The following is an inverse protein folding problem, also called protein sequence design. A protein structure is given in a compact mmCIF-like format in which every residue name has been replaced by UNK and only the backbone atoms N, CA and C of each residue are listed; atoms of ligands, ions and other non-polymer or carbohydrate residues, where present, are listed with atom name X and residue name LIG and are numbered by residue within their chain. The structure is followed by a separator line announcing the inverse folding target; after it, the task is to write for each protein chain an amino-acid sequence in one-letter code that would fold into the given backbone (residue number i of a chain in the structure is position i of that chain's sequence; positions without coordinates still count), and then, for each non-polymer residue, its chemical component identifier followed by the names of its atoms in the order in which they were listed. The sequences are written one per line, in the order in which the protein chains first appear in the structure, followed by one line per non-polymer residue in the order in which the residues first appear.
data_IF_270771533930
#
_entry.id   IF_270771533930
#
_cell.length_a   1.000
_cell.length_b   1.000
_cell.length_c   1.000
_cell.angle_alpha   90.00
_cell.angle_beta   90.00
_cell.angle_gamma   90.00
#
_symmetry.space_group_name_H-M   'P 1'
#
loop_
_entity.id
_entity.type
_entity.pdbx_description
1 polymer ?
#
# COMPACT_ATOMS: atom_id res chain seq x y z
N UNK A 1 4.36 -23.37 0.86
CA UNK A 1 4.31 -22.30 1.98
C UNK A 1 3.24 -21.91 2.29
N UNK A 2 2.95 -21.76 3.37
CA UNK A 2 1.84 -21.14 3.52
C UNK A 2 2.04 -19.83 3.90
N UNK A 3 1.46 -19.13 2.96
CA UNK A 3 2.26 -17.33 2.82
C UNK A 3 1.80 -16.74 4.40
N UNK A 4 2.22 -16.61 5.07
CA UNK A 4 2.19 -16.11 6.37
C UNK A 4 1.86 -14.72 6.46
N UNK A 5 0.95 -13.83 5.98
CA UNK A 5 0.73 -12.56 6.09
C UNK A 5 0.03 -12.15 7.61
N UNK A 6 1.05 -11.48 8.29
CA UNK A 6 0.50 -10.36 9.21
C UNK A 6 -0.15 -9.90 9.70
N UNK A 7 -0.82 -9.68 8.23
CA UNK A 7 -2.77 -8.89 8.04
C UNK A 7 -3.52 -9.70 8.86
N UNK A 8 -3.06 -10.65 8.20
CA UNK A 8 -4.88 -12.05 8.27
C UNK A 8 -4.45 -12.24 9.88
N UNK A 9 -3.47 -12.32 10.47
CA UNK A 9 -3.39 -12.34 12.22
C UNK A 9 -4.34 -11.40 12.61
N UNK A 10 -4.42 -10.05 12.31
CA UNK A 10 -4.56 -9.19 12.74
C UNK A 10 -6.15 -9.22 13.15
N UNK A 11 -6.42 -9.45 11.75
CA UNK A 11 -7.78 -9.62 11.48
C UNK A 11 -8.34 -10.27 12.15
N UNK A 12 -8.03 -11.97 11.95
CA UNK A 12 -8.41 -13.05 12.78
C UNK A 12 -8.54 -12.71 14.86
N UNK A 13 -7.39 -12.13 15.08
CA UNK A 13 -7.31 -11.73 16.65
C UNK A 13 -8.77 -10.37 16.71
N UNK A 14 -8.55 -9.69 15.37
CA UNK A 14 -10.19 -8.59 16.06
C UNK A 14 -11.29 -9.38 16.24
N UNK A 15 -11.51 -10.60 14.91
CA UNK A 15 -12.89 -11.27 15.05
C UNK A 15 -13.08 -11.85 16.52
N UNK A 16 -11.95 -12.44 16.54
CA UNK A 16 -11.76 -12.93 18.66
C UNK A 16 -12.27 -11.86 19.75
N UNK A 17 -12.44 -10.41 19.39
CA UNK A 17 -12.79 -9.34 20.13
C UNK A 17 -11.16 -8.91 20.88
N UNK A 18 -9.77 -9.05 20.31
CA UNK A 18 -8.48 -8.71 20.66
C UNK A 18 -8.26 -7.14 20.16
N UNK A 19 -8.16 -6.52 20.77
CA UNK A 19 -7.81 -4.81 20.73
C UNK A 19 -6.62 -4.76 20.05
N UNK A 20 -6.62 -5.15 18.72
CA UNK A 20 -5.69 -5.31 18.03
C UNK A 20 -5.73 -4.54 16.75
N UNK A 21 -4.92 -3.94 16.00
CA UNK A 21 -5.11 -3.09 14.54
C UNK A 21 -3.93 -2.75 14.37
N UNK A 22 -4.32 -2.23 12.58
CA UNK A 22 -2.81 -1.52 12.02
C UNK A 22 -3.23 -0.06 11.34
N UNK A 23 -3.07 1.22 11.97
CA UNK A 23 -2.93 2.50 10.85
C UNK A 23 -2.17 1.86 9.84
N UNK A 24 -3.13 2.80 8.68
CA UNK A 24 -2.77 3.27 7.43
C UNK A 24 -1.58 4.54 7.19
N UNK A 25 -0.61 4.29 6.71
CA UNK A 25 -0.10 5.63 6.52
C UNK A 25 0.01 5.24 4.62
N UNK A 26 -0.77 6.35 4.44
CA UNK A 26 -1.70 6.80 2.98
C UNK A 26 -0.79 7.81 2.57
N UNK A 27 0.60 7.39 2.48
CA UNK A 27 1.36 9.17 1.95
C UNK A 27 3.02 8.48 0.94
N UNK A 28 2.87 9.32 0.10
CA UNK A 28 3.98 9.43 -1.00
C UNK A 28 5.28 10.56 -0.34
N UNK A 29 4.82 10.93 0.82
CA UNK A 29 6.04 12.09 1.69
C UNK A 29 7.31 10.83 1.98
N UNK A 30 8.32 11.49 2.01
CA UNK A 30 9.38 10.34 2.41
C UNK A 30 9.72 10.40 3.97
N UNK A 31 9.66 11.71 4.32
CA UNK A 31 9.69 12.16 5.45
C UNK A 31 8.35 11.35 6.57
N UNK A 32 7.45 11.16 6.35
CA UNK A 32 5.76 10.81 6.97
C UNK A 32 6.47 9.42 6.59
N UNK A 33 6.83 8.86 6.04
CA UNK A 33 7.23 7.33 5.82
C UNK A 33 8.22 6.75 6.92
N UNK A 34 9.18 7.75 6.74
CA UNK A 34 10.60 7.35 7.71
C UNK A 34 9.88 7.20 9.17
N UNK A 35 9.24 8.60 8.96
CA UNK A 35 8.48 8.45 10.16
C UNK A 35 7.46 7.58 10.73
N UNK A 36 6.91 6.78 9.78
CA UNK A 36 6.18 5.55 10.44
C UNK A 36 6.66 4.85 10.69
N UNK A 37 8.28 4.29 9.90
CA UNK A 37 9.18 3.33 9.80
C UNK A 37 9.76 3.05 11.61
N UNK A 38 10.24 4.34 11.66
CA UNK A 38 10.92 4.96 12.92
C UNK A 38 9.91 4.58 13.86
N UNK A 39 8.79 4.41 14.14
CA UNK A 39 7.94 4.36 15.05
C UNK A 39 7.57 2.97 15.48
N UNK A 40 7.65 1.70 14.13
CA UNK A 40 7.45 0.72 13.98
C UNK A 40 8.64 0.03 14.66
N UNK A 41 9.56 0.73 14.59
CA UNK A 41 10.64 0.01 15.13
C UNK A 41 10.87 0.67 16.85
N UNK A 42 10.45 1.69 17.22
CA UNK A 42 10.39 1.87 18.54
C UNK A 42 9.46 0.84 19.30
N UNK A 43 8.67 0.20 18.91
CA UNK A 43 7.45 -0.32 19.26
C UNK A 43 7.21 -1.89 19.06
N UNK A 44 7.95 -2.03 18.18
CA UNK A 44 8.19 -3.63 17.44
C UNK A 44 7.09 -3.73 16.52
N UNK A 45 6.04 -2.90 16.23
CA UNK A 45 4.63 -3.21 15.64
C UNK A 45 4.71 -3.64 14.18
N UNK A 46 4.14 -3.93 12.94
CA UNK A 46 3.87 -3.79 11.90
C UNK A 46 3.76 -2.36 11.50
N UNK A 47 3.42 -1.91 9.99
CA UNK A 47 3.42 -1.16 9.67
C UNK A 47 3.24 -1.15 8.21
N UNK A 48 1.90 -0.06 7.69
CA UNK A 48 1.19 -0.28 6.18
C UNK A 48 1.49 0.56 5.79
N UNK A 49 2.61 1.04 4.96
CA UNK A 49 2.30 1.98 3.91
C UNK A 49 1.58 2.19 2.41
N UNK A 50 0.56 3.22 2.28
CA UNK A 50 -0.01 2.74 1.38
C UNK A 50 0.12 3.81 0.04
N UNK A 51 -0.30 3.64 -0.90
CA UNK A 51 -0.76 4.77 -1.86
C UNK A 51 -1.68 4.75 -2.67
N UNK A 52 -2.33 5.85 -2.85
CA UNK A 52 -3.85 6.40 -4.11
C UNK A 52 -3.46 5.95 -5.15
N UNK A 53 -4.71 6.09 -5.75
CA UNK A 53 -4.40 5.98 -7.58
C UNK A 53 -4.30 7.09 -8.08
N UNK A 54 -4.49 8.29 -7.18
CA UNK A 54 -4.37 9.89 -7.93
C UNK A 54 -2.30 9.51 -7.34
N UNK A 55 -1.91 9.10 -6.32
CA UNK A 55 -0.54 9.32 -6.09
C UNK A 55 0.41 8.46 -6.95
N UNK A 56 -0.04 7.44 -7.54
CA UNK A 56 0.63 5.94 -7.77
C UNK A 56 -0.61 5.29 -8.50
N UNK A 57 -0.02 5.48 -10.27
CA UNK A 57 -0.90 4.81 -11.41
C UNK A 57 -0.10 4.23 -12.12
N UNK A 58 -0.14 3.34 -13.41
CA UNK A 58 0.42 2.75 -14.25
C UNK A 58 0.70 3.63 -15.17
N UNK A 59 0.89 4.99 -14.73
CA UNK A 59 0.75 5.55 -16.13
C UNK A 59 1.79 7.30 -14.90
N UNK A 60 2.20 6.23 -13.92
CA UNK A 60 2.66 7.24 -12.71
C UNK A 60 2.30 8.11 -11.74
N UNK A 61 0.47 8.66 -11.90
CA UNK A 61 0.16 9.46 -10.97
C UNK A 61 0.59 10.88 -10.82
N UNK A 62 0.41 11.33 -9.80
CA UNK A 62 1.02 12.85 -9.00
C UNK A 62 2.49 12.83 -9.09
N UNK A 63 2.73 11.97 -8.57
CA UNK A 63 4.46 11.91 -7.73
C UNK A 63 4.86 11.43 -9.21
N UNK A 64 4.90 10.21 -10.20
CA UNK A 64 5.40 10.34 -11.02
C UNK A 64 5.86 8.91 -10.84
N UNK A 65 5.80 8.06 -9.75
CA UNK A 65 5.71 6.63 -9.73
C UNK A 65 4.63 5.94 -9.84
N UNK A 66 5.50 4.72 -10.56
CA UNK A 66 4.50 3.39 -10.66
C UNK A 66 4.34 2.52 -9.72
N UNK A 67 3.32 1.65 -9.31
CA UNK A 67 3.33 0.41 -7.94
C UNK A 67 4.96 0.61 -7.87
N UNK A 68 5.38 -0.18 -9.02
CA UNK A 68 7.12 -1.04 -8.68
C UNK A 68 7.84 0.52 -7.76
N UNK A 69 7.85 1.41 -8.51
CA UNK A 69 8.61 2.87 -8.10
C UNK A 69 8.20 3.14 -6.96
N UNK A 70 7.26 3.15 -6.31
CA UNK A 70 6.64 3.33 -4.89
C UNK A 70 6.95 2.63 -4.08
N UNK A 71 6.99 1.10 -3.92
CA UNK A 71 7.40 0.18 -3.58
C UNK A 71 8.95 0.36 -3.88
N UNK A 72 9.97 0.23 -4.38
CA UNK A 72 11.66 0.52 -4.25
C UNK A 72 11.61 2.02 -3.51
N UNK A 73 10.74 2.76 -3.87
CA UNK A 73 11.10 4.08 -2.79
C UNK A 73 11.09 3.97 -1.38
N UNK A 74 10.00 3.23 -0.76
CA UNK A 74 9.30 2.69 0.32
C UNK A 74 10.34 1.90 1.30
N UNK A 75 10.98 0.61 -0.11
CA UNK A 75 12.04 -0.35 0.31
C UNK A 75 13.27 0.87 0.84
N UNK A 76 13.65 1.53 0.23
CA UNK A 76 14.57 2.69 0.09
C UNK A 76 14.56 3.13 1.57
N UNK A 77 13.76 3.74 2.15
CA UNK A 77 13.28 4.34 3.26
C UNK A 77 13.37 3.31 3.97
N UNK A 78 13.13 1.89 4.10
CA UNK A 78 13.05 0.94 5.59
C UNK A 78 14.70 0.42 5.50
N UNK A 79 15.31 0.32 4.19
CA UNK A 79 17.02 -0.10 4.52
C UNK A 79 17.68 0.99 5.26
N UNK A 80 17.76 2.55 4.86
CA UNK A 80 18.02 3.59 5.30
C UNK A 80 17.64 3.62 6.89
N UNK A 81 16.61 3.44 7.39
CA UNK A 81 16.50 3.45 9.02
C UNK A 81 16.61 1.82 9.78
N UNK A 82 17.05 1.00 9.05
CA UNK A 82 17.31 -0.24 9.05
C UNK A 82 15.87 -1.30 9.95
N UNK A 83 14.75 -0.93 8.80
CA UNK A 83 13.34 -1.27 9.36
C UNK A 83 13.14 -3.20 8.46
N UNK A 84 12.78 -3.92 9.29
CA UNK A 84 12.56 -4.85 9.29
C UNK A 84 11.36 -5.57 7.56
N UNK A 85 11.32 -5.33 6.30
CA UNK A 85 10.53 -5.70 5.55
C UNK A 85 9.82 -6.82 5.92
N UNK A 86 10.31 -7.85 6.59
CA UNK A 86 8.92 -8.79 7.03
C UNK A 86 7.94 -8.01 8.00
N UNK A 87 8.08 -6.92 8.39
CA UNK A 87 6.97 -6.32 9.04
C UNK A 87 6.58 -5.21 8.27
N UNK A 88 7.20 -4.92 6.92
CA UNK A 88 5.85 -3.98 6.51
C UNK A 88 5.33 -4.16 5.53
N UNK A 89 4.45 -3.46 5.45
CA UNK A 89 3.21 -4.02 4.11
C UNK A 89 2.97 -2.85 3.28
N UNK A 90 2.68 -3.18 2.18
CA UNK A 90 2.43 -2.37 1.07
C UNK A 90 0.71 -2.09 0.66
N UNK A 91 0.08 -1.13 0.45
CA UNK A 91 -1.40 -1.45 0.51
C UNK A 91 -1.84 0.01 -0.91
N UNK A 92 -2.37 -0.69 -1.62
CA UNK A 92 -3.38 -0.13 -2.70
C UNK A 92 -4.18 0.85 -1.70
N UNK A 93 -4.61 2.12 -2.05
CA UNK A 93 -6.17 3.20 -1.38
C UNK A 93 -6.49 3.61 -2.77
N UNK A 94 -8.14 3.50 -2.41
CA UNK A 94 -8.71 4.13 -3.54
C UNK A 94 -8.24 3.38 -4.79
N UNK A 95 -8.65 2.75 -4.81
CA UNK A 95 -7.90 1.92 -6.15
C UNK A 95 -9.26 1.70 -7.06
N UNK A 96 -9.55 2.39 -7.91
CA UNK A 96 -10.80 2.41 -8.93
C UNK A 96 -10.81 3.23 -10.06
N UNK A 97 -11.88 3.34 -10.83
CA UNK A 97 -11.98 4.26 -11.70
C UNK A 97 -12.20 5.38 -11.61
N UNK A 98 -11.96 6.24 -10.72
CA UNK A 98 -12.38 7.44 -10.31
C UNK A 98 -11.20 8.36 -10.99
N UNK A 99 -9.52 8.43 -11.11
CA UNK A 99 -8.60 8.25 -11.58
C UNK A 99 -8.85 8.67 -13.21
N UNK A 100 -9.68 7.98 -13.59
CA UNK A 100 -10.11 7.87 -15.19
C UNK A 100 -11.70 8.53 -15.35
N UNK A 101 -12.20 8.67 -14.66
CA UNK A 101 -13.72 9.51 -15.18
C UNK A 101 -14.00 10.31 -16.28
N UNK A 102 -12.77 11.02 -16.61
CA UNK A 102 -12.96 11.70 -17.80
C UNK A 102 -13.18 10.70 -19.19
N UNK A 103 -12.79 9.22 -19.15
CA UNK A 103 -12.97 8.74 -19.80
C UNK A 103 -14.51 7.70 -20.20
N UNK A 104 -14.94 7.16 -21.59
CA UNK A 104 -16.23 6.42 -21.74
C UNK A 104 -16.12 5.31 -20.05
N UNK A 105 -17.43 4.99 -19.65
CA UNK A 105 -17.40 4.00 -18.09
C UNK A 105 -16.13 2.18 -18.81
N UNK A 106 -16.86 1.82 -19.44
CA UNK A 106 -16.07 0.71 -19.69
C UNK A 106 -14.33 0.84 -20.07
N UNK A 107 -14.29 1.85 -20.58
CA UNK A 107 -12.49 2.34 -20.45
C UNK A 107 -12.06 2.71 -19.21
N UNK A 108 -12.97 3.25 -18.56
CA UNK A 108 -12.18 3.56 -17.23
C UNK A 108 -12.57 2.30 -16.29
N UNK A 109 -13.08 1.58 -16.35
CA UNK A 109 -13.02 0.21 -15.84
C UNK A 109 -11.80 -0.78 -16.21
N UNK A 110 -11.48 -0.74 -17.24
CA UNK A 110 -10.33 -1.23 -17.92
C UNK A 110 -9.21 -0.87 -17.32
N UNK A 111 -8.67 0.30 -17.27
CA UNK A 111 -8.13 0.82 -16.54
C UNK A 111 -7.84 0.57 -15.41
N UNK A 112 -9.34 0.68 -14.39
CA UNK A 112 -8.72 0.62 -13.17
C UNK A 112 -8.34 -0.97 -12.78
N UNK A 113 -8.98 -2.13 -14.03
CA UNK A 113 -8.56 -3.10 -13.38
C UNK A 113 -6.75 -3.67 -14.03
N UNK A 114 -6.28 -2.63 -14.74
CA UNK A 114 -5.16 -2.72 -15.16
C UNK A 114 -3.94 -1.87 -14.02
N UNK A 115 -4.66 -1.22 -13.68
CA UNK A 115 -4.42 -0.20 -12.43
C UNK A 115 -3.54 -1.73 -10.89
N UNK A 116 -4.74 -2.54 -10.60
CA UNK A 116 -4.76 -3.21 -9.91
C UNK A 116 -3.84 -4.25 -10.12
N UNK A 117 -3.88 -4.84 -11.45
CA UNK A 117 -2.53 -5.91 -11.66
C UNK A 117 -1.28 -5.02 -11.48
N UNK A 118 -1.67 -3.52 -12.11
CA UNK A 118 0.09 -3.49 -11.39
C UNK A 118 0.67 -3.47 -10.21
N UNK A 119 -0.16 -2.88 -9.23
CA UNK A 119 -0.35 -3.04 -8.10
C UNK A 119 0.26 -4.81 -7.59
N UNK A 120 -0.90 -5.49 -7.36
CA UNK A 120 -0.74 -6.59 -6.95
C UNK A 120 0.38 -7.33 -7.47
N UNK A 121 0.72 -7.11 -9.13
CA UNK A 121 2.14 -7.39 -9.58
C UNK A 121 3.25 -7.09 -9.41
N UNK A 122 3.65 -5.60 -8.81
CA UNK A 122 4.48 -5.21 -7.52
C UNK A 122 4.57 -5.73 -6.36
N UNK A 123 3.53 -6.20 -5.69
CA UNK A 123 3.46 -7.51 -4.68
C UNK A 123 2.73 -6.36 -3.28
N UNK A 124 2.17 -5.25 -3.99
CA UNK A 124 1.33 -4.73 -2.66
C UNK A 124 -0.10 -6.14 -2.32
N UNK A 125 -0.12 -5.85 -0.66
CA UNK A 125 -0.84 -7.43 -0.22
C UNK A 125 -1.70 -6.72 0.54
N UNK A 126 -2.52 -5.40 0.40
CA UNK A 126 -3.63 -5.41 0.89
C UNK A 126 -3.97 -4.48 -0.40
N UNK A 127 -5.34 -4.32 -0.75
CA UNK A 127 -5.71 -3.71 -1.77
C UNK A 127 -7.27 -3.30 -1.38
N UNK A 128 -7.74 -1.89 -1.43
CA UNK A 128 -8.83 -1.47 -1.06
C UNK A 128 -9.29 -0.84 -2.55
N UNK A 129 -10.13 -1.35 -3.33
CA UNK A 129 -11.43 -1.00 -4.51
C UNK A 129 -12.11 -0.07 -3.71
N UNK A 130 -12.29 0.88 -4.50
CA UNK A 130 -13.36 2.10 -5.15
C UNK A 130 -13.98 2.18 -5.75
N UNK A 131 -15.33 2.07 -6.67
CA UNK A 131 -15.92 2.36 -7.11
C UNK A 131 -16.82 3.78 -7.54
#
# INVERSE_FOLDING_TARGET
MMNHNPLKKIVELQKQGKNVGIYSVCSANGYVIEAALKRGLSDGSCVLIESTANQCDQNGGYTGMKPMDFKKFVLGIAEKVGFDTGRLFLGGDHLGPLTFAGKPEAEAIADAEELIRHYVGAGFTKIHIDT
#
